data_IF_323307743527
#
_entry.id   IF_323307743527
#
_cell.length_a   1.000
_cell.length_b   1.000
_cell.length_c   1.000
_cell.angle_alpha   90.00
_cell.angle_beta   90.00
_cell.angle_gamma   90.00
#
_symmetry.space_group_name_H-M   'P 1'
#
loop_
_entity.id
_entity.type
_entity.pdbx_description
1 polymer ?
#
# COMPACT_ATOMS: atom_id res chain seq x y z
N UNK A 1 15.14 -2.86 11.20
CA UNK A 1 13.88 -3.76 11.56
C UNK A 1 13.10 -3.59 11.32
N UNK A 2 12.06 -3.71 10.69
CA UNK A 2 10.28 -4.01 10.41
C UNK A 2 9.90 -4.58 11.55
N UNK A 3 9.41 -3.79 12.33
CA UNK A 3 8.58 -4.07 13.95
C UNK A 3 7.11 -4.37 12.85
N UNK A 4 6.60 -5.40 12.42
CA UNK A 4 5.15 -5.06 12.01
C UNK A 4 4.41 -5.67 13.28
N UNK A 5 3.13 -5.39 12.98
CA UNK A 5 2.37 -5.14 14.76
C UNK A 5 1.98 -6.82 14.72
N UNK A 6 2.34 -7.31 13.76
CA UNK A 6 2.24 -9.01 14.14
C UNK A 6 3.39 -9.60 14.32
N UNK A 7 3.90 -10.86 15.01
CA UNK A 7 5.13 -11.44 15.24
C UNK A 7 4.68 -12.89 14.22
N UNK A 8 3.74 -13.13 13.68
CA UNK A 8 3.49 -14.01 12.58
C UNK A 8 2.67 -13.42 11.55
N UNK A 9 2.40 -14.40 10.66
CA UNK A 9 0.94 -13.98 9.84
C UNK A 9 -0.76 -13.70 10.42
N UNK A 10 -1.22 -13.14 10.69
CA UNK A 10 -2.40 -12.74 11.19
C UNK A 10 -3.50 -13.48 10.39
N UNK A 11 -4.59 -13.56 11.56
CA UNK A 11 -5.35 -14.38 11.28
C UNK A 11 -6.36 -13.26 10.39
N UNK A 12 -6.96 -14.25 8.93
CA UNK A 12 -7.93 -13.38 8.50
C UNK A 12 -9.23 -12.74 8.45
N UNK A 13 -9.62 -13.65 9.82
CA UNK A 13 -11.22 -12.64 10.74
C UNK A 13 -10.50 -11.34 11.19
N UNK A 14 -9.33 -11.32 11.85
CA UNK A 14 -8.98 -10.22 12.32
C UNK A 14 -8.40 -9.06 11.34
N UNK A 15 -7.85 -9.46 10.46
CA UNK A 15 -7.68 -8.61 9.49
C UNK A 15 -9.04 -7.94 9.14
N UNK A 16 -9.84 -8.41 8.26
CA UNK A 16 -10.89 -8.34 8.09
C UNK A 16 -11.66 -7.41 8.76
N UNK A 17 -11.95 -7.58 9.93
CA UNK A 17 -12.76 -6.47 11.28
C UNK A 17 -11.83 -5.00 11.04
N UNK A 18 -10.39 -5.18 11.05
CA UNK A 18 -9.70 -4.77 11.10
C UNK A 18 -9.92 -3.55 9.78
N UNK A 19 -9.58 -4.21 8.85
CA UNK A 19 -10.21 -3.30 7.51
C UNK A 19 -11.64 -2.37 7.56
N UNK A 20 -12.19 -3.27 8.01
CA UNK A 20 -13.81 -2.83 7.65
C UNK A 20 -13.94 -1.70 8.97
N UNK A 21 -13.36 -1.24 10.29
CA UNK A 21 -13.35 -0.30 10.88
C UNK A 21 -12.63 0.97 10.27
N UNK A 22 -11.01 0.56 9.46
CA UNK A 22 -10.21 1.72 9.14
C UNK A 22 -11.28 2.49 8.08
N UNK A 23 -12.12 1.54 6.80
CA UNK A 23 -12.59 2.29 6.02
C UNK A 23 -14.00 2.96 6.62
N UNK A 24 -14.89 2.19 7.58
CA UNK A 24 -15.84 2.93 8.09
C UNK A 24 -15.08 4.20 8.34
N UNK A 25 -14.02 4.39 9.51
CA UNK A 25 -13.83 5.86 10.12
C UNK A 25 -13.45 6.50 8.93
N UNK A 26 -12.59 6.41 8.10
CA UNK A 26 -12.36 6.93 6.68
C UNK A 26 -13.53 7.60 5.92
N UNK A 27 -14.32 6.78 5.83
CA UNK A 27 -15.62 7.46 5.35
C UNK A 27 -16.28 8.28 6.43
N UNK A 28 -16.64 7.80 7.40
CA UNK A 28 -17.67 8.99 8.59
C UNK A 28 -16.54 10.32 8.89
N UNK A 29 -15.44 10.25 8.93
CA UNK A 29 -14.67 11.60 9.59
C UNK A 29 -14.07 12.21 8.42
N UNK A 30 -14.26 12.51 7.18
CA UNK A 30 -13.88 12.99 5.86
C UNK A 30 -12.25 13.49 5.88
N UNK A 31 -11.51 12.26 6.63
CA UNK A 31 -10.30 12.44 6.69
C UNK A 31 -9.36 11.78 6.23
N UNK A 32 -8.42 12.80 5.43
CA UNK A 32 -7.65 13.12 4.66
C UNK A 32 -6.23 12.13 4.98
N UNK A 33 -5.50 11.43 5.04
CA UNK A 33 -4.46 10.91 5.69
C UNK A 33 -3.24 11.66 5.14
N UNK A 34 -2.34 12.46 6.27
CA UNK A 34 -1.53 12.75 6.31
C UNK A 34 0.13 12.30 5.75
N UNK A 35 0.70 13.16 4.94
CA UNK A 35 1.40 12.42 4.11
C UNK A 35 2.76 11.65 5.01
N UNK A 36 2.78 10.27 4.28
CA UNK A 36 3.63 9.11 4.97
C UNK A 36 4.97 8.80 4.33
N UNK A 37 6.05 8.90 4.83
CA UNK A 37 7.41 8.57 3.84
C UNK A 37 7.21 7.11 3.43
N UNK A 38 7.14 7.54 1.96
CA UNK A 38 7.16 6.52 1.03
C UNK A 38 7.94 5.02 1.04
N UNK A 39 9.29 5.01 1.76
CA UNK A 39 10.12 4.46 1.58
C UNK A 39 9.66 3.42 3.12
N UNK A 40 9.36 4.00 4.00
CA UNK A 40 8.97 3.15 5.03
C UNK A 40 7.30 2.02 4.70
N UNK A 41 6.43 2.24 3.53
CA UNK A 41 5.95 1.55 3.34
C UNK A 41 5.93 0.39 2.98
N UNK A 42 5.14 -0.70 3.06
CA UNK A 42 5.70 -2.58 2.40
C UNK A 42 5.24 -2.49 1.17
N UNK A 43 5.80 -3.03 0.01
CA UNK A 43 5.88 -3.56 -1.10
C UNK A 43 3.97 -3.86 -1.38
N UNK A 44 3.59 -3.58 -2.49
CA UNK A 44 1.70 -3.52 -2.41
C UNK A 44 0.97 -2.69 -2.39
N UNK A 45 1.58 -1.63 -1.06
CA UNK A 45 1.26 -0.05 -0.76
C UNK A 45 0.61 0.98 -1.95
N UNK A 46 -0.62 1.49 -2.36
CA UNK A 46 -0.73 1.97 -3.11
C UNK A 46 -0.74 3.76 -2.68
N UNK A 47 -0.25 4.34 -3.15
CA UNK A 47 -0.16 5.77 -2.76
C UNK A 47 -0.46 6.94 -3.84
N UNK A 48 -0.40 8.11 -3.24
CA UNK A 48 -0.98 9.40 -4.40
C UNK A 48 0.20 9.93 -3.95
N UNK A 49 0.52 10.92 -4.93
CA UNK A 49 1.52 11.92 -4.85
C UNK A 49 1.25 13.05 -5.89
N UNK A 50 0.76 14.12 -5.80
CA UNK A 50 0.57 15.79 -6.84
C UNK A 50 -0.37 14.48 -8.04
N UNK A 51 -1.38 14.10 -6.95
CA UNK A 51 -2.94 13.96 -7.75
C UNK A 51 -2.60 12.61 -8.86
N UNK A 52 -1.56 12.12 -9.05
CA UNK A 52 -0.96 10.78 -9.26
C UNK A 52 -1.09 9.63 -8.09
N UNK A 53 -1.76 8.30 -8.79
CA UNK A 53 -1.99 7.81 -8.12
C UNK A 53 -0.41 6.35 -8.53
N UNK A 54 0.43 5.69 -7.36
CA UNK A 54 1.16 4.61 -7.72
C UNK A 54 1.06 3.09 -6.99
N UNK A 55 1.64 2.62 -7.74
CA UNK A 55 1.83 1.50 -6.37
C UNK A 55 3.89 1.05 -6.02
N UNK A 56 3.72 1.04 -4.56
CA UNK A 56 5.04 1.01 -4.37
C UNK A 56 5.00 -0.48 -4.29
N UNK A 57 6.89 -0.83 -5.33
CA UNK A 57 7.27 -1.78 -5.15
C UNK A 57 9.09 -1.45 -4.98
N UNK A 58 9.73 -2.34 -4.00
CA UNK A 58 10.88 -2.02 -3.78
C UNK A 58 11.20 -0.50 -3.31
N UNK A 59 11.69 -0.08 -3.87
CA UNK A 59 12.31 1.82 -4.07
C UNK A 59 11.74 2.21 -5.22
N UNK A 60 10.62 1.95 -5.55
CA UNK A 60 10.44 2.06 -6.92
C UNK A 60 9.01 2.58 -6.85
N UNK A 61 8.33 3.21 -7.60
CA UNK A 61 6.62 3.93 -8.02
C UNK A 61 6.20 3.51 -9.15
N UNK A 62 5.23 2.64 -9.35
CA UNK A 62 4.59 2.61 -10.32
C UNK A 62 3.50 2.91 -10.98
N UNK A 63 3.12 4.15 -11.69
CA UNK A 63 2.23 4.77 -12.21
C UNK A 63 0.88 3.90 -12.15
N UNK A 64 -0.31 3.74 -11.77
CA UNK A 64 -1.61 3.40 -11.52
C UNK A 64 -2.41 4.02 -13.19
N UNK A 65 -2.74 2.79 -13.94
CA UNK A 65 -3.98 3.14 -14.91
C UNK A 65 -4.96 2.24 -14.76
N UNK A 66 -6.09 2.23 -15.76
CA UNK A 66 -6.81 1.40 -16.05
C UNK A 66 -6.32 -0.04 -16.91
N UNK A 67 -5.49 0.66 -17.65
CA UNK A 67 -4.29 -0.21 -18.22
C UNK A 67 -3.35 -1.54 -17.63
N UNK A 68 -3.38 -1.04 -16.43
CA UNK A 68 -2.32 -1.61 -15.51
C UNK A 68 -1.21 -0.54 -15.08
N UNK A 69 -0.32 -0.81 -14.54
CA UNK A 69 1.03 -0.16 -13.95
C UNK A 69 1.73 -0.05 -14.98
N UNK A 70 2.18 1.60 -14.92
CA UNK A 70 3.48 1.98 -15.65
C UNK A 70 5.00 1.53 -15.43
N UNK A 71 5.90 1.79 -16.11
CA UNK A 71 7.55 2.02 -15.71
C UNK A 71 7.72 2.19 -14.27
N UNK A 72 8.97 1.78 -13.85
CA UNK A 72 9.44 2.09 -12.59
C UNK A 72 9.75 3.77 -12.48
N UNK A 73 9.11 4.71 -12.16
CA UNK A 73 9.37 5.68 -11.58
C UNK A 73 10.70 6.22 -10.42
N UNK A 74 11.10 7.02 -9.84
CA UNK A 74 11.66 7.34 -8.54
C UNK A 74 10.90 7.31 -7.39
N UNK A 75 11.22 6.93 -6.26
CA UNK A 75 9.96 6.79 -5.54
C UNK A 75 10.57 8.06 -4.36
N UNK A 76 8.74 9.22 -4.51
CA UNK A 76 9.09 10.13 -3.89
C UNK A 76 9.12 10.05 -2.38
N UNK A 77 9.92 10.99 -1.39
CA UNK A 77 10.06 11.01 -0.56
C UNK A 77 8.99 10.42 0.61
N UNK A 78 7.49 11.44 0.19
CA UNK A 78 6.27 11.86 1.11
C UNK A 78 5.24 11.39 -0.34
N UNK A 79 3.91 10.85 0.52
CA UNK A 79 2.86 10.45 -0.08
C UNK A 79 1.47 10.23 0.71
N UNK A 80 0.22 10.70 0.07
CA UNK A 80 -0.67 10.24 0.74
C UNK A 80 -1.23 8.54 0.40
N UNK A 81 -0.74 7.77 2.06
CA UNK A 81 -1.51 6.30 1.69
C UNK A 81 -3.17 6.30 1.32
N UNK A 82 -3.10 5.44 0.15
CA UNK A 82 -4.28 5.10 0.06
C UNK A 82 -4.85 3.24 0.45
N UNK A 83 -3.47 2.33 0.73
CA UNK A 83 -3.77 1.23 0.96
C UNK A 83 -4.30 1.37 2.82
N UNK A 84 -5.31 1.08 2.98
CA UNK A 84 -5.37 1.26 4.97
C UNK A 84 -3.89 0.00 5.56
N UNK A 85 -4.05 1.09 6.42
CA UNK A 85 -2.45 0.81 7.75
C UNK A 85 -2.86 -1.01 8.09
N UNK A 86 -4.16 -1.67 8.05
CA UNK A 86 -4.47 -3.10 8.49
C UNK A 86 -3.95 -4.10 7.06
N UNK A 87 -4.06 -3.73 5.98
CA UNK A 87 -3.57 -4.13 4.59
C UNK A 87 -1.82 -3.74 4.62
N UNK A 88 -1.68 -2.90 5.11
CA UNK A 88 0.33 -2.55 4.96
C UNK A 88 0.69 -3.86 6.57
N UNK A 89 -0.02 -3.39 6.94
CA UNK A 89 0.44 -4.57 8.29
C UNK A 89 0.47 -6.19 8.36
N UNK A 90 -0.81 -6.32 7.45
CA UNK A 90 -0.76 -7.85 7.26
C UNK A 90 0.77 -8.07 5.87
N UNK A 91 0.90 -7.03 4.87
CA UNK A 91 1.77 -6.95 4.13
C UNK A 91 3.25 -7.62 5.04
N UNK A 92 3.48 -6.47 6.06
CA UNK A 92 4.60 -6.35 6.81
C UNK A 92 4.56 -7.99 8.00
N UNK A 93 3.35 -8.67 7.80
CA UNK A 93 3.30 -9.59 8.59
C UNK A 93 3.86 -11.13 7.67
N UNK A 94 4.04 -10.91 6.48
CA UNK A 94 4.02 -12.31 5.51
C UNK A 94 2.92 -12.47 4.38
N UNK A 95 1.90 -11.44 4.31
CA UNK A 95 1.09 -11.54 3.06
C UNK A 95 1.59 -10.95 1.91
N UNK A 96 1.47 -11.89 0.89
CA UNK A 96 2.29 -11.35 -0.17
C UNK A 96 1.06 -10.57 -0.98
N UNK A 97 1.63 -9.67 -1.71
CA UNK A 97 0.37 -9.12 -2.56
C UNK A 97 0.08 -9.71 -4.02
N UNK A 98 -0.70 -9.56 -4.91
CA UNK A 98 -0.52 -10.20 -5.83
C UNK A 98 -0.97 -8.86 -7.21
N UNK A 99 0.13 -9.10 -8.16
CA UNK A 99 0.35 -7.96 -8.73
C UNK A 99 -0.45 -8.09 -10.19
N UNK A 100 -1.13 -7.15 -10.96
CA UNK A 100 -1.36 -7.23 -12.54
C UNK A 100 -0.11 -7.47 -13.34
N UNK A 101 -0.39 -8.68 -14.36
CA UNK A 101 0.48 -8.83 -15.36
C UNK A 101 1.86 -8.07 -15.63
N UNK A 102 0.75 -6.41 -16.23
CA UNK A 102 1.51 -5.28 -16.44
C UNK A 102 3.07 -5.23 -15.53
N UNK A 103 3.38 -5.65 -14.21
CA UNK A 103 4.24 -5.38 -13.95
C UNK A 103 5.56 -6.56 -14.49
N UNK A 104 4.82 -7.59 -14.74
CA UNK A 104 5.68 -8.70 -15.25
C UNK A 104 6.29 -8.21 -16.88
N UNK A 105 7.01 -7.07 -16.44
CA UNK A 105 7.82 -7.08 -18.12
C UNK A 105 8.67 -8.11 -18.13
N UNK A 106 9.26 -8.87 -18.82
CA UNK A 106 10.10 -10.07 -19.00
C UNK A 106 11.37 -9.02 -19.20
N UNK A 107 12.58 -9.78 -17.93
CA UNK A 107 13.68 -9.63 -18.11
C UNK A 107 14.35 -10.29 -19.32
#
# INVERSE_FOLDING_TARGET
MASGKYANRPDTKVVDALIARQVQTRLLADMTYGAHSLASLPDGAIFEHKGRYFLKLMDRAHAWSFKGYGEAEELPERGILLTCEAVCDAFRGGYKPVFHPSLVQET
#
